data_IF_963356928405
#
_entry.id   IF_963356928405
#
_cell.length_a   1.000
_cell.length_b   1.000
_cell.length_c   1.000
_cell.angle_alpha   90.00
_cell.angle_beta   90.00
_cell.angle_gamma   90.00
#
_symmetry.space_group_name_H-M   'P 1'
#
loop_
_entity.id
_entity.type
_entity.pdbx_description
1 polymer ?
#
# COMPACT_ATOMS: atom_id res chain seq x y z
N UNK A 1 4.11 -20.45 -22.30
CA UNK A 1 3.87 -20.53 -20.90
C UNK A 1 5.08 -20.04 -20.20
N UNK A 2 3.87 -19.37 -19.20
CA UNK A 2 4.38 -18.25 -18.45
C UNK A 2 5.32 -18.73 -17.42
N UNK A 3 6.15 -18.69 -16.94
CA UNK A 3 6.62 -19.07 -15.74
C UNK A 3 6.70 -18.56 -14.48
N UNK A 4 5.55 -18.46 -14.26
CA UNK A 4 4.49 -18.02 -13.15
C UNK A 4 5.22 -18.06 -11.55
N UNK A 5 6.47 -18.75 -11.83
CA UNK A 5 7.50 -19.25 -10.51
C UNK A 5 8.11 -17.80 -10.06
N UNK A 6 8.53 -16.77 -11.07
CA UNK A 6 8.97 -15.25 -10.60
C UNK A 6 8.03 -14.46 -9.90
N UNK A 7 6.20 -14.94 -10.41
CA UNK A 7 5.45 -14.08 -10.10
C UNK A 7 5.08 -14.37 -8.83
N UNK A 8 5.01 -15.93 -8.31
CA UNK A 8 4.33 -16.45 -6.98
C UNK A 8 5.62 -16.08 -5.86
N UNK A 9 7.13 -16.00 -6.66
CA UNK A 9 7.69 -15.47 -5.43
C UNK A 9 7.46 -13.90 -4.71
N UNK A 10 7.09 -13.22 -6.19
CA UNK A 10 6.97 -11.65 -5.61
C UNK A 10 5.40 -11.50 -4.88
N UNK A 11 4.50 -12.14 -4.78
CA UNK A 11 3.77 -12.05 -4.14
C UNK A 11 4.00 -12.44 -3.12
N UNK A 12 4.49 -13.77 -2.71
CA UNK A 12 5.02 -14.14 -1.65
C UNK A 12 5.86 -13.27 -0.58
N UNK A 13 6.73 -12.43 -1.41
CA UNK A 13 7.47 -11.49 -0.65
C UNK A 13 6.69 -10.36 -0.45
N UNK A 14 5.72 -10.22 -0.79
CA UNK A 14 4.47 -9.13 -0.39
C UNK A 14 3.91 -9.41 0.91
N UNK A 15 3.63 -11.00 1.18
CA UNK A 15 3.01 -11.39 2.57
C UNK A 15 3.64 -11.30 3.54
N UNK A 16 5.54 -10.87 3.22
CA UNK A 16 6.23 -11.11 4.72
C UNK A 16 6.96 -9.76 4.31
N UNK A 17 6.13 -9.05 4.27
CA UNK A 17 6.57 -7.74 4.50
C UNK A 17 6.24 -7.13 5.98
N UNK A 18 7.05 -6.59 6.70
CA UNK A 18 6.75 -5.48 7.88
C UNK A 18 6.32 -4.36 7.10
N UNK A 19 4.85 -4.33 7.51
CA UNK A 19 4.06 -3.05 7.52
C UNK A 19 4.30 -1.82 8.83
N UNK A 20 4.33 -1.02 8.89
CA UNK A 20 4.66 -0.06 9.60
C UNK A 20 3.24 0.17 10.91
N UNK A 21 3.86 0.21 12.38
CA UNK A 21 1.95 0.14 13.18
C UNK A 21 1.46 0.88 12.29
N UNK A 22 1.85 2.44 11.96
CA UNK A 22 0.76 3.45 11.67
C UNK A 22 0.02 3.39 10.64
N UNK A 23 0.40 2.20 9.32
CA UNK A 23 -0.08 2.55 8.24
C UNK A 23 -1.70 2.25 8.33
N UNK A 24 -2.30 2.02 9.54
CA UNK A 24 -3.70 2.08 9.12
C UNK A 24 -4.33 3.41 9.07
N UNK A 25 -3.37 4.66 9.45
CA UNK A 25 -3.37 5.89 9.38
C UNK A 25 -3.61 6.10 7.86
N UNK A 26 -3.26 5.53 6.92
CA UNK A 26 -3.46 5.89 5.51
C UNK A 26 -4.87 5.48 5.06
N UNK A 27 -5.80 6.31 5.04
CA UNK A 27 -6.87 6.42 4.91
C UNK A 27 -7.01 7.37 2.92
N UNK A 28 -8.17 7.37 2.74
CA UNK A 28 -8.91 7.74 1.83
C UNK A 28 -9.12 6.57 0.66
N UNK A 29 -9.15 7.68 -0.94
CA UNK A 29 -9.64 7.07 -2.15
C UNK A 29 -8.17 6.77 -2.70
N UNK A 30 -7.84 5.96 -3.49
CA UNK A 30 -7.08 5.51 -4.18
C UNK A 30 -7.21 4.88 -5.63
N UNK A 31 -7.12 5.27 -6.89
CA UNK A 31 -7.59 4.70 -7.99
C UNK A 31 -9.16 4.44 -8.20
N UNK A 32 -9.82 4.77 -7.52
CA UNK A 32 -11.42 4.75 -7.46
C UNK A 32 -11.89 4.08 -6.27
N UNK A 33 -11.11 3.80 -5.39
CA UNK A 33 -11.56 2.28 -4.24
C UNK A 33 -11.14 3.26 -2.88
N UNK A 34 -12.46 2.87 -2.23
CA UNK A 34 -11.73 3.75 -0.75
C UNK A 34 -10.51 2.40 0.28
N UNK A 35 -9.90 2.71 0.57
CA UNK A 35 -9.03 1.97 1.42
C UNK A 35 -9.60 1.19 2.83
N UNK A 36 -10.33 2.49 3.42
CA UNK A 36 -10.87 1.46 4.68
C UNK A 36 -12.00 0.51 4.17
N UNK A 37 -12.43 0.61 3.46
CA UNK A 37 -13.68 -0.48 2.77
C UNK A 37 -12.99 -2.03 2.16
N UNK A 38 -11.92 -2.00 2.09
CA UNK A 38 -10.68 -3.11 1.32
C UNK A 38 -11.01 -4.16 2.41
N UNK A 39 -11.66 -5.42 2.26
CA UNK A 39 -12.01 -6.54 3.11
C UNK A 39 -10.96 -7.04 3.35
N UNK A 40 -10.34 -7.52 1.65
CA UNK A 40 -9.02 -8.06 1.45
C UNK A 40 -7.62 -7.76 1.93
N UNK A 41 -6.77 -7.93 3.11
CA UNK A 41 -6.26 -7.66 4.28
C UNK A 41 -4.82 -7.08 3.36
N UNK A 42 -4.67 -8.52 2.29
CA UNK A 42 -3.21 -8.33 1.20
C UNK A 42 -3.17 -7.31 0.25
N UNK A 43 -4.64 -6.82 -0.12
CA UNK A 43 -5.33 -6.00 -1.17
C UNK A 43 -5.32 -4.82 -0.71
N UNK A 44 -5.48 -4.14 0.87
CA UNK A 44 -5.39 -3.39 1.50
C UNK A 44 -4.28 -2.50 1.75
N UNK A 45 -2.94 -3.47 2.06
CA UNK A 45 -2.01 -3.39 2.41
C UNK A 45 -0.84 -2.60 1.37
N UNK A 46 -1.26 -3.74 0.08
CA UNK A 46 -0.96 -2.68 -0.93
C UNK A 46 -1.28 -1.56 -1.83
N UNK A 47 -2.80 -0.91 -1.55
CA UNK A 47 -3.41 0.11 -1.57
C UNK A 47 -2.75 1.17 -0.50
N UNK A 48 -2.21 0.59 0.68
CA UNK A 48 -1.30 1.37 1.64
C UNK A 48 0.01 2.54 0.61
N UNK A 49 0.48 1.49 -0.01
CA UNK A 49 1.90 1.42 -0.78
C UNK A 49 1.52 2.47 -2.03
N UNK A 50 0.68 1.97 -3.08
CA UNK A 50 -0.12 2.97 -3.88
C UNK A 50 -0.16 4.15 -3.29
N UNK A 51 -1.15 4.52 -2.34
CA UNK A 51 -1.71 6.12 -1.49
C UNK A 51 -0.26 6.48 -1.32
N UNK A 52 1.29 6.37 -0.44
CA UNK A 52 2.21 6.93 -0.49
C UNK A 52 2.58 7.15 -1.46
N UNK A 53 2.85 6.44 -2.62
CA UNK A 53 3.80 7.06 -4.10
C UNK A 53 2.55 8.06 -4.48
N UNK A 54 1.41 7.82 -4.94
CA UNK A 54 0.55 8.88 -5.08
C UNK A 54 0.67 10.43 -4.25
N UNK A 55 0.58 10.43 -2.79
CA UNK A 55 0.75 11.19 -2.24
C UNK A 55 2.24 12.14 -2.28
N UNK A 56 3.53 11.08 -2.86
CA UNK A 56 4.56 11.80 -3.07
C UNK A 56 4.78 12.29 -4.74
N UNK A 57 3.70 11.77 -5.40
CA UNK A 57 4.26 11.80 -7.05
C UNK A 57 3.48 13.70 -6.44
N UNK A 58 2.52 13.59 -6.13
CA UNK A 58 1.23 14.92 -5.65
C UNK A 58 2.43 15.88 -5.05
N UNK A 59 3.59 15.94 -4.78
CA UNK A 59 3.99 16.62 -3.78
C UNK A 59 3.61 16.58 -2.74
N UNK A 60 3.52 16.29 -1.74
CA UNK A 60 2.52 16.68 -0.54
C UNK A 60 3.82 16.71 0.67
N UNK A 61 3.84 17.60 1.37
CA UNK A 61 4.76 17.34 2.46
C UNK A 61 5.07 16.29 3.24
N UNK A 62 6.30 15.92 3.42
CA UNK A 62 6.62 14.90 3.93
C UNK A 62 6.18 14.22 5.12
N UNK A 63 6.20 15.28 6.05
CA UNK A 63 5.37 15.17 7.44
C UNK A 63 4.15 14.56 7.10
N UNK A 64 3.56 14.81 6.22
CA UNK A 64 2.00 14.58 5.77
C UNK A 64 2.07 12.91 6.17
N UNK A 65 3.40 13.17 4.63
CA UNK A 65 3.22 11.61 4.01
C UNK A 65 3.56 10.08 4.99
N UNK A 66 4.57 10.66 6.43
CA UNK A 66 4.99 9.84 7.37
C UNK A 66 4.16 9.41 8.26
N UNK A 67 2.96 10.43 8.11
CA UNK A 67 1.60 10.42 9.15
C UNK A 67 2.49 10.87 10.38
N UNK A 68 3.51 11.95 10.54
CA UNK A 68 3.81 12.93 11.57
C UNK A 68 3.31 13.54 11.88
N UNK A 69 2.99 13.32 13.73
CA UNK A 69 1.84 14.15 14.20
C UNK A 69 2.57 16.17 13.92
#
# INVERSE_FOLDING_TARGET
MNDTSHHYERIAKMTFASINPNAHLITGVICGYRIEEIENKLTQQVRYLDKLVDELAKGRKMEKILRLA
#
